data_IF_523468112415
#
_entry.id   IF_523468112415
#
_cell.length_a   1.000
_cell.length_b   1.000
_cell.length_c   1.000
_cell.angle_alpha   90.00
_cell.angle_beta   90.00
_cell.angle_gamma   90.00
#
_symmetry.space_group_name_H-M   'P 1'
#
loop_
_entity.id
_entity.type
_entity.pdbx_description
1 polymer ?
#
# COMPACT_ATOMS: atom_id res chain seq x y z
N UNK A 1 19.79 62.39 -20.61
CA UNK A 1 18.70 61.77 -20.03
C UNK A 1 18.58 60.66 -20.15
N UNK A 2 19.19 59.62 -19.42
CA UNK A 2 19.13 58.03 -20.14
C UNK A 2 18.46 57.33 -18.93
N UNK A 3 17.36 57.14 -19.69
CA UNK A 3 15.85 56.49 -18.62
C UNK A 3 16.24 55.04 -18.40
N UNK A 4 16.15 54.62 -17.11
CA UNK A 4 16.94 53.30 -17.67
C UNK A 4 15.10 52.48 -16.55
N UNK A 5 15.05 51.48 -17.98
CA UNK A 5 13.93 50.39 -17.71
C UNK A 5 14.47 49.11 -17.39
N UNK A 6 13.59 48.89 -16.00
CA UNK A 6 13.61 47.98 -15.07
C UNK A 6 12.65 47.10 -15.54
N UNK A 7 13.33 45.58 -15.77
CA UNK A 7 12.71 44.81 -16.20
C UNK A 7 12.13 44.02 -15.15
N UNK A 8 10.54 43.74 -15.52
CA UNK A 8 9.93 43.04 -14.31
C UNK A 8 10.17 41.50 -14.33
N UNK A 9 11.62 40.99 -14.70
CA UNK A 9 11.50 39.36 -14.70
C UNK A 9 12.26 38.77 -13.41
N UNK A 10 12.83 39.45 -12.37
CA UNK A 10 13.45 39.38 -11.17
C UNK A 10 12.78 39.11 -10.26
N UNK A 11 11.47 39.84 -10.13
CA UNK A 11 10.73 39.70 -9.27
C UNK A 11 9.89 38.78 -9.37
N UNK A 12 9.36 37.75 -10.15
CA UNK A 12 8.60 36.74 -10.18
C UNK A 12 9.61 35.20 -9.73
N UNK A 13 10.79 35.14 -9.86
CA UNK A 13 11.79 34.08 -9.51
C UNK A 13 11.75 34.30 -8.36
N UNK A 14 12.24 35.58 -7.66
CA UNK A 14 12.21 35.11 -5.90
C UNK A 14 10.58 34.61 -5.28
N UNK A 15 9.49 35.47 -5.93
CA UNK A 15 8.34 34.64 -5.40
C UNK A 15 8.19 33.08 -5.28
N UNK A 16 8.52 32.34 -6.54
CA UNK A 16 8.22 31.39 -6.36
C UNK A 16 8.90 30.81 -5.75
N UNK A 17 10.19 30.77 -5.76
CA UNK A 17 11.52 30.22 -4.89
C UNK A 17 10.90 30.35 -3.18
N UNK A 18 10.21 31.84 -2.82
CA UNK A 18 9.79 31.54 -1.75
C UNK A 18 8.84 30.79 -0.82
N UNK A 19 7.88 30.74 -1.82
CA UNK A 19 6.86 29.62 -1.98
C UNK A 19 6.74 28.41 -1.68
N UNK A 20 7.83 28.11 -2.56
CA UNK A 20 8.51 26.70 -2.78
C UNK A 20 9.11 26.25 -1.21
N UNK A 21 9.70 27.64 -0.65
CA UNK A 21 10.48 27.39 0.15
C UNK A 21 9.68 27.46 1.26
N UNK A 22 8.31 28.02 1.92
CA UNK A 22 7.24 28.01 2.34
C UNK A 22 6.42 26.77 2.27
N UNK A 23 6.47 26.20 1.35
CA UNK A 23 5.45 24.75 1.56
C UNK A 23 6.12 23.83 1.82
N UNK A 24 7.52 24.28 1.51
CA UNK A 24 8.48 22.84 2.30
C UNK A 24 8.49 22.92 3.31
N UNK A 25 8.53 24.34 4.40
CA UNK A 25 8.89 24.52 5.69
C UNK A 25 7.39 24.32 6.87
N UNK A 26 5.92 23.91 5.70
CA UNK A 26 4.45 23.71 6.24
C UNK A 26 5.04 22.29 5.99
N UNK A 27 5.01 21.88 5.35
CA UNK A 27 5.33 20.05 5.52
C UNK A 27 6.13 19.96 6.13
N UNK A 28 7.60 20.67 6.26
CA UNK A 28 8.55 19.96 7.46
C UNK A 28 7.72 20.06 8.83
N UNK A 29 6.93 21.15 9.30
CA UNK A 29 6.52 21.49 10.29
C UNK A 29 5.15 20.55 10.99
N UNK A 30 4.33 19.71 9.65
CA UNK A 30 3.36 18.45 10.01
C UNK A 30 4.27 17.37 9.98
N UNK A 31 5.76 16.63 9.66
CA UNK A 31 6.24 15.79 10.09
C UNK A 31 6.04 15.74 11.42
N UNK A 32 5.35 15.00 12.13
CA UNK A 32 4.65 14.17 13.37
C UNK A 32 6.18 13.43 13.32
N UNK A 33 6.82 13.33 14.49
CA UNK A 33 8.06 12.58 14.48
C UNK A 33 8.10 11.25 14.26
N UNK A 34 9.19 10.69 14.24
CA UNK A 34 9.73 9.47 13.43
C UNK A 34 8.29 8.32 14.53
N UNK A 35 7.77 7.64 13.20
CA UNK A 35 6.23 7.22 13.75
C UNK A 35 6.89 5.53 13.80
N UNK A 36 7.94 5.09 12.71
CA UNK A 36 7.92 3.98 12.75
C UNK A 36 8.57 2.86 14.05
N UNK A 37 8.98 3.32 15.21
CA UNK A 37 8.47 2.51 16.40
C UNK A 37 7.29 1.98 17.09
N UNK A 38 6.02 3.24 16.30
CA UNK A 38 4.16 3.08 16.60
C UNK A 38 4.57 1.96 15.43
N UNK A 39 4.57 1.91 14.25
CA UNK A 39 4.50 0.48 13.01
C UNK A 39 4.98 -0.57 13.88
N UNK A 40 6.19 -0.54 14.42
CA UNK A 40 6.52 -2.12 15.25
C UNK A 40 6.14 -2.62 15.92
N UNK A 41 5.69 -1.51 16.99
CA UNK A 41 4.74 -1.85 17.91
C UNK A 41 3.21 -2.29 17.57
N UNK A 42 2.79 -1.60 16.30
CA UNK A 42 1.23 -2.21 16.30
C UNK A 42 1.15 -3.51 15.12
N UNK A 43 2.25 -3.49 14.31
CA UNK A 43 2.37 -5.13 14.03
C UNK A 43 2.57 -6.29 14.88
N UNK A 44 3.47 -5.85 16.21
CA UNK A 44 3.49 -6.63 17.12
C UNK A 44 2.12 -7.12 17.81
N UNK A 45 1.42 -6.34 17.92
CA UNK A 45 0.22 -6.14 19.17
C UNK A 45 -0.49 -7.44 17.71
N UNK A 46 -0.86 -6.89 16.85
CA UNK A 46 -1.21 -7.48 15.82
C UNK A 46 -0.98 -8.83 15.37
N UNK A 47 -0.18 -9.36 15.88
CA UNK A 47 0.45 -10.77 15.73
C UNK A 47 0.39 -11.52 16.39
N UNK A 48 0.39 -11.20 18.12
CA UNK A 48 -0.05 -11.47 18.97
C UNK A 48 -1.84 -11.85 19.12
N UNK A 49 -2.41 -10.48 18.57
CA UNK A 49 -3.88 -10.68 18.66
C UNK A 49 -3.95 -11.59 17.44
N UNK A 50 -3.45 -12.28 16.53
CA UNK A 50 -4.21 -12.95 15.58
C UNK A 50 -3.65 -14.31 16.28
N UNK A 51 -3.04 -14.85 17.17
CA UNK A 51 -2.39 -16.07 17.43
C UNK A 51 -1.85 -17.07 16.75
N UNK A 52 -1.61 -18.31 16.86
CA UNK A 52 -0.71 -19.03 16.34
C UNK A 52 -1.72 -20.34 15.92
N UNK A 53 -3.15 -19.91 16.45
CA UNK A 53 -3.97 -21.11 16.08
C UNK A 53 -4.77 -20.77 14.22
N UNK A 54 -4.53 -21.93 13.71
CA UNK A 54 -5.16 -22.30 12.45
C UNK A 54 -5.38 -23.29 11.58
N UNK A 55 -5.75 -23.64 10.66
CA UNK A 55 -5.81 -25.06 9.70
C UNK A 55 -4.84 -25.82 10.19
N UNK A 56 -5.60 -27.35 10.55
CA UNK A 56 -3.62 -27.98 10.70
C UNK A 56 -3.38 -28.09 9.38
N UNK A 57 -2.18 -28.36 9.82
CA UNK A 57 -0.03 -27.72 8.96
C UNK A 57 -0.82 -29.17 7.85
N UNK A 58 -0.66 -28.70 6.70
CA UNK A 58 -0.52 -30.04 4.89
C UNK A 58 -1.72 -30.37 4.86
N UNK A 59 -3.18 -30.09 5.71
CA UNK A 59 -4.91 -29.86 5.13
C UNK A 59 -5.53 -29.58 4.17
N UNK A 60 -5.94 -30.12 3.83
CA UNK A 60 -7.38 -29.55 2.93
C UNK A 60 -8.15 -28.38 3.16
N UNK A 61 -8.11 -27.69 4.60
CA UNK A 61 -8.43 -26.83 4.84
C UNK A 61 -7.38 -25.52 4.93
N UNK A 62 -6.23 -26.72 4.94
CA UNK A 62 -5.11 -25.27 5.03
C UNK A 62 -5.14 -24.48 3.51
N UNK A 63 -4.82 -25.76 2.50
CA UNK A 63 -4.98 -25.56 1.01
C UNK A 63 -6.19 -24.40 0.78
N UNK A 64 -7.34 -24.73 1.23
CA UNK A 64 -8.25 -24.55 0.77
C UNK A 64 -8.15 -22.87 1.23
N UNK A 65 -8.00 -22.93 2.30
CA UNK A 65 -7.40 -21.41 3.26
C UNK A 65 -6.75 -20.14 2.23
N UNK A 66 -5.29 -20.82 2.07
CA UNK A 66 -4.53 -19.91 1.24
C UNK A 66 -4.94 -19.85 -0.32
N UNK A 67 -5.82 -20.89 -0.75
CA UNK A 67 -6.76 -20.69 -2.04
C UNK A 67 -7.45 -18.91 -2.11
N UNK A 68 -7.92 -19.33 -1.32
CA UNK A 68 -9.37 -18.42 -1.18
C UNK A 68 -8.75 -17.15 -0.71
N UNK A 69 -7.31 -16.52 -0.14
CA UNK A 69 -6.87 -15.61 0.11
C UNK A 69 -6.34 -15.21 -1.45
N UNK A 70 -5.66 -16.17 -1.96
CA UNK A 70 -4.89 -15.56 -3.27
C UNK A 70 -6.12 -15.78 -4.66
N UNK A 71 -7.15 -16.10 -4.37
CA UNK A 71 -8.33 -15.88 -5.48
C UNK A 71 -8.79 -14.27 -4.79
N UNK A 72 -8.77 -13.52 -3.61
CA UNK A 72 -9.35 -13.00 -3.63
C UNK A 72 -7.96 -11.31 -3.79
N UNK A 73 -6.73 -11.91 -3.45
CA UNK A 73 -6.11 -10.81 -4.29
C UNK A 73 -5.85 -10.61 -5.87
N UNK A 74 -6.16 -11.49 -6.48
CA UNK A 74 -6.22 -12.09 -7.66
C UNK A 74 -7.73 -10.99 -8.44
N UNK A 75 -8.62 -10.96 -7.84
CA UNK A 75 -9.76 -10.12 -7.63
C UNK A 75 -9.88 -8.79 -7.07
N UNK A 76 -9.27 -8.21 -6.38
CA UNK A 76 -9.25 -6.59 -5.66
C UNK A 76 -9.77 -5.65 -6.69
N UNK A 77 -9.72 -6.00 -7.72
CA UNK A 77 -10.11 -4.60 -9.18
C UNK A 77 -11.40 -5.50 -9.51
N UNK A 78 -12.11 -6.32 -9.00
CA UNK A 78 -13.49 -6.86 -9.38
C UNK A 78 -14.33 -6.48 -8.12
N UNK A 79 -15.45 -5.41 -8.28
CA UNK A 79 -16.14 -4.55 -7.07
C UNK A 79 -17.08 -6.01 -6.96
N UNK A 80 -17.68 -6.75 -7.52
CA UNK A 80 -19.14 -7.83 -7.31
C UNK A 80 -18.14 -8.53 -6.69
N UNK A 81 -16.94 -9.17 -6.49
CA UNK A 81 -16.29 -9.97 -5.85
C UNK A 81 -15.84 -9.69 -4.18
N UNK A 82 -15.47 -8.44 -4.71
CA UNK A 82 -15.36 -8.03 -3.02
C UNK A 82 -16.34 -7.69 -2.23
N UNK A 83 -17.27 -7.14 -2.46
CA UNK A 83 -18.86 -7.09 -2.33
C UNK A 83 -19.19 -8.25 -1.67
N UNK A 84 -19.23 -9.17 -2.10
CA UNK A 84 -19.61 -11.06 -1.72
C UNK A 84 -18.75 -11.82 -0.86
N UNK A 85 -17.42 -11.51 -1.05
CA UNK A 85 -16.14 -12.39 -0.64
C UNK A 85 -15.27 -11.66 0.73
N UNK A 86 -14.98 -10.51 0.69
CA UNK A 86 -14.24 -10.07 1.47
C UNK A 86 -15.01 -10.29 3.05
N UNK A 87 -15.90 -10.95 3.17
CA UNK A 87 -16.45 -11.29 4.51
C UNK A 87 -16.07 -12.90 4.97
N UNK A 88 -16.11 -13.60 3.84
CA UNK A 88 -15.45 -14.75 3.29
C UNK A 88 -13.88 -15.16 3.59
N UNK A 89 -13.33 -14.07 3.34
CA UNK A 89 -11.81 -14.33 3.49
C UNK A 89 -11.49 -14.07 4.71
N UNK A 90 -11.60 -12.48 5.19
CA UNK A 90 -11.62 -11.85 6.34
C UNK A 90 -11.81 -12.24 7.61
N UNK A 91 -11.23 -12.58 8.81
CA UNK A 91 -12.36 -12.89 9.51
C UNK A 91 -12.72 -11.56 10.37
N UNK A 92 -13.66 -11.67 11.70
CA UNK A 92 -14.01 -10.48 12.66
C UNK A 92 -12.93 -10.10 13.33
N UNK A 93 -12.66 -9.05 13.21
CA UNK A 93 -11.21 -8.40 13.98
C UNK A 93 -9.70 -8.45 13.01
N UNK A 94 -10.12 -8.91 11.84
CA UNK A 94 -8.63 -8.92 11.19
C UNK A 94 -8.00 -7.63 11.22
N UNK A 95 -6.54 -8.22 11.07
CA UNK A 95 -5.59 -6.55 10.42
C UNK A 95 -5.20 -6.47 9.15
N UNK A 96 -5.27 -5.62 8.53
CA UNK A 96 -4.47 -5.27 7.26
C UNK A 96 -3.80 -4.27 7.23
N UNK A 97 -2.32 -4.67 6.67
CA UNK A 97 -1.52 -3.50 6.80
C UNK A 97 -1.10 -3.00 5.33
N UNK A 98 -1.13 -2.57 4.16
CA UNK A 98 -0.50 -2.82 2.80
C UNK A 98 0.45 -1.62 2.75
N UNK A 99 1.35 -1.06 3.52
CA UNK A 99 2.31 -0.23 3.43
C UNK A 99 1.49 1.56 3.02
N UNK A 100 0.34 1.25 2.90
CA UNK A 100 -0.58 2.57 2.63
C UNK A 100 -1.20 2.62 3.88
N UNK A 101 -2.05 2.15 3.97
CA UNK A 101 -3.18 2.08 5.34
C UNK A 101 -3.18 0.77 6.00
N UNK A 102 -3.93 1.02 7.29
CA UNK A 102 -3.99 -0.07 8.18
C UNK A 102 -5.62 0.43 8.57
N UNK A 103 -6.28 -1.03 8.07
CA UNK A 103 -7.67 -1.22 8.57
C UNK A 103 -8.19 -2.41 9.28
N UNK A 104 -9.23 -2.71 10.16
CA UNK A 104 -9.64 -3.88 10.93
C UNK A 104 -10.54 -4.39 10.83
N UNK A 105 -10.63 -5.42 10.53
CA UNK A 105 -12.18 -5.98 10.31
C UNK A 105 -12.74 -5.73 8.61
N UNK A 106 -13.73 -7.03 8.38
CA UNK A 106 -13.83 -7.21 7.25
C UNK A 106 -14.58 -6.04 6.41
N UNK A 107 -15.65 -5.36 7.31
CA UNK A 107 -16.01 -3.64 6.64
C UNK A 107 -15.08 -2.79 6.04
N UNK A 108 -14.33 -3.03 7.21
CA UNK A 108 -13.13 -1.78 7.09
C UNK A 108 -12.11 -1.55 5.60
N UNK A 109 -11.95 -3.14 5.65
CA UNK A 109 -11.16 -3.53 4.62
C UNK A 109 -11.91 -3.96 3.23
N UNK A 110 -13.22 -4.29 3.69
CA UNK A 110 -13.95 -3.83 2.14
C UNK A 110 -14.15 -2.73 1.51
N UNK A 111 -14.30 -1.84 2.45
CA UNK A 111 -14.87 -0.14 1.93
C UNK A 111 -13.39 0.23 1.80
N UNK A 112 -12.14 -0.25 1.98
CA UNK A 112 -11.06 0.11 1.40
C UNK A 112 -10.67 0.12 -0.42
N UNK A 113 -10.52 -1.87 -0.34
CA UNK A 113 -10.66 -2.21 -1.52
C UNK A 113 -11.76 -2.07 -2.40
N UNK A 114 -13.17 -1.62 -1.79
CA UNK A 114 -13.84 -0.89 -2.98
C UNK A 114 -13.46 0.44 -3.28
N UNK A 115 -12.95 1.15 -2.52
CA UNK A 115 -12.47 2.45 -2.97
C UNK A 115 -11.04 2.34 -4.05
N UNK A 116 -10.35 1.19 -3.73
CA UNK A 116 -8.99 0.94 -4.72
C UNK A 116 -9.92 0.83 -5.56
N UNK A 117 -10.51 -0.35 -6.13
CA UNK A 117 -10.85 -1.19 -6.95
C UNK A 117 -11.56 0.63 -8.05
N UNK A 118 -12.42 1.03 -7.37
CA UNK A 118 -13.05 2.67 -8.18
C UNK A 118 -11.95 3.67 -8.67
N UNK A 119 -11.04 3.58 -8.06
CA UNK A 119 -9.62 4.10 -9.17
C UNK A 119 -8.56 3.83 -9.58
N UNK A 120 -9.04 2.32 -9.85
CA UNK A 120 -8.02 2.12 -11.11
C UNK A 120 -8.93 1.84 -12.14
N UNK A 121 -8.18 1.66 -13.27
CA UNK A 121 -8.65 1.59 -14.58
C UNK A 121 -8.45 0.03 -15.37
N UNK A 122 -7.28 -0.45 -14.51
CA UNK A 122 -6.82 -1.92 -14.86
C UNK A 122 -5.99 -2.45 -13.41
N UNK A 123 -6.12 -3.60 -12.67
CA UNK A 123 -5.49 -4.18 -12.02
C UNK A 123 -5.37 -6.14 -12.27
N UNK A 124 -3.95 -6.67 -12.03
CA UNK A 124 -4.12 -7.81 -12.54
C UNK A 124 -2.60 -8.75 -11.23
N UNK A 125 -3.05 -9.46 -10.55
CA UNK A 125 -2.29 -10.52 -9.88
C UNK A 125 -1.71 -11.95 -10.32
N UNK A 126 -0.78 -11.70 -10.50
CA UNK A 126 -0.13 -13.21 -10.39
C UNK A 126 0.56 -13.67 -9.01
N UNK A 127 0.20 -14.53 -8.63
CA UNK A 127 0.76 -15.76 -7.28
C UNK A 127 1.66 -16.45 -7.96
N UNK A 128 3.10 -15.97 -7.41
CA UNK A 128 4.52 -16.74 -7.64
C UNK A 128 4.59 -17.95 -7.10
N UNK A 129 4.73 -17.77 -5.29
CA UNK A 129 4.53 -18.87 -4.85
C UNK A 129 3.66 -18.52 -3.38
N UNK A 130 3.67 -19.67 -2.67
CA UNK A 130 3.43 -19.53 -1.16
C UNK A 130 4.28 -20.52 -0.22
N UNK A 131 5.15 -19.77 1.01
CA UNK A 131 6.10 -20.48 1.72
C UNK A 131 5.01 -20.11 3.02
N UNK A 132 4.99 -21.30 3.94
CA UNK A 132 5.08 -21.56 5.12
C UNK A 132 5.77 -21.53 6.07
N UNK A 133 5.52 -20.50 7.25
CA UNK A 133 6.61 -20.47 8.54
C UNK A 133 5.81 -20.32 9.63
N UNK A 134 5.92 -21.71 10.10
CA UNK A 134 4.88 -21.57 11.68
C UNK A 134 3.16 -21.12 11.35
N UNK A 135 2.98 -20.17 11.95
CA UNK A 135 1.73 -19.92 11.36
C UNK A 135 1.44 -18.94 10.76
N UNK A 136 2.38 -18.19 10.14
CA UNK A 136 2.50 -17.37 8.85
C UNK A 136 2.71 -18.32 7.64
N UNK A 137 1.75 -17.55 6.39
CA UNK A 137 2.10 -18.02 5.33
C UNK A 137 2.57 -16.42 4.67
N UNK A 138 3.75 -16.97 3.65
CA UNK A 138 3.95 -15.56 2.66
C UNK A 138 4.23 -15.94 1.15
N UNK A 139 3.28 -14.83 1.11
CA UNK A 139 2.39 -15.16 -0.29
C UNK A 139 3.49 -13.84 -1.41
N UNK A 140 3.77 -14.30 -2.52
CA UNK A 140 4.74 -13.70 -3.16
C UNK A 140 3.75 -13.41 -4.73
N UNK A 141 4.13 -12.53 -4.60
CA UNK A 141 3.07 -11.75 -5.84
C UNK A 141 3.55 -10.78 -6.87
N UNK A 142 3.05 -10.92 -8.21
CA UNK A 142 2.97 -9.64 -8.91
C UNK A 142 2.11 -8.80 -9.50
N UNK A 143 2.09 -7.63 -9.06
CA UNK A 143 0.77 -6.77 -9.65
C UNK A 143 1.21 -5.75 -10.38
N UNK A 144 -0.05 -5.57 -11.57
CA UNK A 144 0.03 -4.10 -12.68
C UNK A 144 -1.34 -4.16 -12.13
N UNK A 145 -1.29 -2.81 -12.45
CA UNK A 145 -2.23 -2.16 -11.57
C UNK A 145 -2.27 -0.40 -12.95
N UNK A 146 -3.07 0.65 -13.22
CA UNK A 146 -3.43 1.41 -13.84
C UNK A 146 -4.31 2.75 -13.02
N UNK A 147 -3.83 3.39 -12.59
CA UNK A 147 -4.60 4.60 -12.16
C UNK A 147 -4.67 6.05 -12.98
N UNK A 148 -5.43 6.81 -12.96
CA UNK A 148 -5.59 8.07 -14.34
C UNK A 148 -4.53 9.09 -13.16
N UNK A 149 -4.60 9.18 -11.93
CA UNK A 149 -3.50 9.93 -11.76
C UNK A 149 -2.37 9.75 -10.88
N UNK A 150 -1.78 8.15 -11.30
CA UNK A 150 -0.63 8.19 -10.82
C UNK A 150 0.05 7.66 -12.77
N UNK A 151 1.52 7.63 -12.46
CA UNK A 151 2.66 7.45 -13.99
C UNK A 151 1.33 8.16 -15.23
N UNK A 152 0.90 9.26 -15.01
CA UNK A 152 0.37 9.68 -16.32
C UNK A 152 -1.24 8.30 -16.93
N UNK A 153 -1.32 7.52 -15.62
CA UNK A 153 -2.67 6.17 -16.07
C UNK A 153 -1.66 5.37 -17.22
N UNK A 154 -0.25 5.37 -16.80
CA UNK A 154 0.55 4.27 -17.82
C UNK A 154 0.25 2.90 -16.66
N UNK A 155 0.63 1.67 -17.01
CA UNK A 155 0.65 0.61 -16.00
C UNK A 155 1.78 0.20 -15.34
N UNK A 156 1.69 0.49 -13.96
CA UNK A 156 2.96 0.15 -12.96
C UNK A 156 2.59 -1.20 -12.53
N UNK A 157 4.08 -1.56 -12.57
CA UNK A 157 4.71 -2.71 -12.38
C UNK A 157 4.99 -3.27 -11.32
N UNK A 158 4.47 -3.97 -9.95
CA UNK A 158 5.35 -4.39 -8.19
C UNK A 158 5.09 -5.64 -8.36
N UNK A 159 6.16 -6.17 -7.26
CA UNK A 159 6.37 -7.46 -6.59
C UNK A 159 6.48 -7.14 -5.64
N UNK A 160 5.73 -7.82 -4.61
CA UNK A 160 5.46 -7.64 -3.17
C UNK A 160 5.24 -9.24 -2.84
N UNK A 161 5.26 -9.24 -1.15
CA UNK A 161 4.85 -10.43 -0.04
C UNK A 161 3.83 -10.21 0.66
N UNK A 162 2.59 -10.71 0.60
CA UNK A 162 1.85 -10.55 1.29
C UNK A 162 2.01 -11.78 2.54
N UNK A 163 2.33 -11.44 4.38
CA UNK A 163 2.24 -12.04 5.56
C UNK A 163 1.12 -12.17 5.71
N UNK A 164 0.50 -13.58 6.00
CA UNK A 164 -0.78 -13.92 6.11
C UNK A 164 -1.06 -14.81 7.50
N UNK A 165 -2.03 -14.67 8.02
CA UNK A 165 -2.55 -15.80 9.43
C UNK A 165 -3.71 -16.34 8.64
N UNK A 166 -4.06 -17.12 9.67
CA UNK A 166 -5.52 -17.89 8.97
C UNK A 166 -6.24 -18.48 10.73
N UNK A 167 -7.17 -17.89 10.89
CA UNK A 167 -7.72 -18.62 11.99
C UNK A 167 -8.65 -20.21 11.92
N UNK A 168 -8.67 -20.82 12.89
CA UNK A 168 -9.29 -22.22 12.56
C UNK A 168 -10.31 -22.61 11.51
N UNK A 169 -10.84 -21.39 11.27
CA UNK A 169 -12.01 -21.39 10.18
C UNK A 169 -11.35 -21.10 8.68
N UNK A 170 -10.29 -21.14 8.77
CA UNK A 170 -9.28 -20.77 7.55
C UNK A 170 -9.42 -18.96 6.85
N UNK A 171 -10.54 -17.95 7.93
CA UNK A 171 -10.28 -16.72 7.66
C UNK A 171 -8.85 -15.65 8.19
N UNK A 172 -8.57 -14.95 7.33
CA UNK A 172 -7.43 -14.04 7.09
C UNK A 172 -8.10 -13.58 9.18
N UNK A 173 -7.16 -13.24 9.75
CA UNK A 173 -7.12 -12.81 10.98
C UNK A 173 -5.71 -11.43 11.11
N UNK A 174 -4.55 -12.09 10.29
CA UNK A 174 -3.43 -11.20 10.03
C UNK A 174 -3.42 -11.14 8.81
N UNK A 175 -2.81 -9.67 7.63
CA UNK A 175 -2.03 -9.38 6.44
C UNK A 175 -1.41 -8.14 6.61
N UNK A 176 0.18 -8.25 6.33
CA UNK A 176 0.78 -7.21 6.25
C UNK A 176 1.34 -7.65 5.02
N UNK A 177 1.41 -6.37 4.15
CA UNK A 177 2.04 -6.52 2.55
C UNK A 177 3.47 -5.99 3.04
N UNK A 178 4.28 -6.28 1.81
CA UNK A 178 5.52 -5.89 2.13
C UNK A 178 6.07 -5.67 0.84
N UNK A 179 6.07 -4.51 0.39
CA UNK A 179 6.18 -4.13 -1.31
C UNK A 179 7.07 -2.22 -1.30
N UNK A 180 7.28 -2.12 -2.37
CA UNK A 180 7.78 -0.74 -2.27
C UNK A 180 6.77 0.39 -2.83
N UNK A 181 5.87 0.56 -2.12
CA UNK A 181 4.71 1.77 -2.62
C UNK A 181 5.64 2.86 -2.19
N UNK A 182 6.60 3.37 -2.30
CA UNK A 182 7.80 4.04 -1.93
C UNK A 182 7.45 4.91 -3.37
N UNK A 183 8.29 3.38 -4.61
CA UNK A 183 8.41 3.63 -5.85
C UNK A 183 7.36 3.52 -6.52
N UNK A 184 6.18 2.63 -6.48
CA UNK A 184 5.17 2.29 -7.18
C UNK A 184 4.25 3.08 -7.06
N UNK A 185 3.99 4.06 -5.92
CA UNK A 185 3.05 5.09 -5.67
C UNK A 185 3.17 6.35 -5.46
N UNK A 186 3.80 6.80 -4.57
CA UNK A 186 4.29 7.77 -3.80
C UNK A 186 5.93 8.62 -5.46
N UNK A 187 6.26 7.71 -5.48
CA UNK A 187 6.99 7.90 -6.78
C UNK A 187 6.18 8.41 -8.30
N UNK A 188 5.50 8.16 -8.12
CA UNK A 188 4.62 8.12 -9.63
C UNK A 188 3.77 9.12 -9.52
N UNK A 189 3.59 10.14 -8.25
CA UNK A 189 2.92 11.41 -8.18
C UNK A 189 4.21 12.52 -8.60
N UNK A 190 3.18 13.40 -9.72
CA UNK A 190 3.88 14.32 -10.44
C UNK A 190 4.41 15.05 -9.50
N UNK A 191 5.49 15.82 -8.93
CA UNK A 191 6.26 16.47 -8.14
C UNK A 191 6.97 15.79 -7.11
N UNK A 192 6.43 14.90 -6.74
CA UNK A 192 6.70 14.08 -5.38
C UNK A 192 7.85 13.16 -5.59
N UNK A 193 7.77 12.37 -6.81
CA UNK A 193 7.93 11.33 -8.02
C UNK A 193 9.66 12.14 -7.65
N UNK A 194 9.90 13.60 -8.94
CA UNK A 194 10.75 13.98 -8.78
C UNK A 194 11.95 14.52 -7.72
N UNK A 195 11.01 14.29 -6.73
CA UNK A 195 11.68 15.19 -5.37
C UNK A 195 12.71 13.99 -4.60
N UNK A 196 11.93 12.71 -5.03
CA UNK A 196 12.57 10.89 -4.13
C UNK A 196 13.36 10.79 -5.42
N UNK A 197 13.06 11.07 -7.09
CA UNK A 197 14.73 10.90 -7.96
C UNK A 197 15.86 11.61 -7.18
N UNK A 198 15.70 12.94 -7.02
CA UNK A 198 16.62 13.83 -6.61
C UNK A 198 17.66 13.33 -5.39
N UNK A 199 16.67 13.25 -4.73
CA UNK A 199 17.12 12.26 -2.99
C UNK A 199 17.92 10.87 -3.61
N UNK A 200 17.03 10.56 -4.23
CA UNK A 200 18.30 9.14 -4.75
C UNK A 200 19.26 8.85 -5.08
N UNK A 201 19.27 9.91 -6.00
CA UNK A 201 20.57 10.29 -6.84
C UNK A 201 21.68 11.02 -6.19
N UNK A 202 21.22 11.51 -4.99
CA UNK A 202 22.42 12.35 -4.21
C UNK A 202 22.52 11.11 -3.19
N UNK A 203 22.26 10.01 -2.74
CA UNK A 203 22.56 8.92 -2.26
C UNK A 203 23.30 8.08 -3.32
N UNK A 204 23.67 7.74 -4.25
CA UNK A 204 24.36 7.13 -5.06
C UNK A 204 25.76 7.88 -4.95
#
# INVERSE_FOLDING_TARGET
>A
MISFLTHPVTTFFGGAILALIGIGFLLSTKIEGNKTAQFVKDYRVAMAKAGESGPPTNSSAEAAAVQRFTDFLKNVGDRTYLEDQTANVYGKGAYLDDTIATHYGPDEIQSYFLQTAETMTSFEVEILDSVRSGADHYIRWEMIFAAPKLASGEPIHSVGISQVRFNENGKVVFHQDFWDSGRHIFGQIPVVGGMIGIIKDRMK
#
